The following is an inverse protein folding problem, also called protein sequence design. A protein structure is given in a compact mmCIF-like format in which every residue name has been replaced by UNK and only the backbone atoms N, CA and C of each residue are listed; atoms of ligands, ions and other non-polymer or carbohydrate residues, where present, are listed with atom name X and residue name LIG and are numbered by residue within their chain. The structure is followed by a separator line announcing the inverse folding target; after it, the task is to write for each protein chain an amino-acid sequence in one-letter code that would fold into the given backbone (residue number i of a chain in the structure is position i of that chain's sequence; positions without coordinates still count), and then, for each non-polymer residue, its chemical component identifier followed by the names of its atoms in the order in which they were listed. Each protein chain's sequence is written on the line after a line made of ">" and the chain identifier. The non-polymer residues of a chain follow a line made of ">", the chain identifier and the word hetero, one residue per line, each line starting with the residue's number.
data_IF_322788128200
#
_entry.id   IF_322788128200
#
_cell.length_a   1.000
_cell.length_b   1.000
_cell.length_c   1.000
_cell.angle_alpha   90.00
_cell.angle_beta   90.00
_cell.angle_gamma   90.00
#
_symmetry.space_group_name_H-M   'P 1'
#
loop_
_entity.id
_entity.type
_entity.pdbx_description
1 polymer ?
#
# COMPACT_ATOMS: atom_id res chain seq x y z
N UNK A 1 12.49 -19.66 10.15
CA UNK A 1 12.72 -18.31 9.90
C UNK A 1 11.10 -18.20 9.98
N UNK A 2 10.90 -16.96 10.37
CA UNK A 2 9.20 -16.34 10.47
C UNK A 2 8.83 -16.07 9.17
N UNK A 3 8.28 -16.27 8.29
CA UNK A 3 7.89 -15.73 6.70
C UNK A 3 7.14 -14.32 6.89
N UNK A 4 6.64 -14.23 7.86
CA UNK A 4 5.69 -12.66 8.45
C UNK A 4 6.22 -11.88 9.55
N UNK A 5 6.86 -10.98 9.26
CA UNK A 5 7.38 -9.85 10.49
C UNK A 5 5.75 -8.77 10.03
N UNK A 6 5.89 -8.32 11.30
CA UNK A 6 5.46 -6.45 12.27
C UNK A 6 6.68 -6.24 12.61
N UNK A 7 6.92 -4.85 12.21
CA UNK A 7 7.51 -4.16 12.91
C UNK A 7 7.32 -2.44 12.87
N UNK A 8 7.36 -2.30 14.35
CA UNK A 8 6.73 -0.90 14.31
C UNK A 8 7.58 0.23 14.50
N UNK A 9 7.72 0.89 13.25
CA UNK A 9 8.99 1.99 13.35
C UNK A 9 9.23 3.12 14.50
N UNK A 10 10.53 3.08 14.97
CA UNK A 10 11.15 3.73 16.34
C UNK A 10 11.98 4.91 15.02
N UNK A 11 11.11 6.31 14.94
CA UNK A 11 11.69 7.31 13.99
C UNK A 11 12.63 7.98 15.00
N UNK A 12 13.05 7.57 15.81
CA UNK A 12 14.51 8.04 16.67
C UNK A 12 15.67 7.13 16.38
N UNK A 13 15.06 5.95 15.75
CA UNK A 13 16.34 4.97 15.89
C UNK A 13 15.98 4.09 14.13
N UNK A 14 15.52 4.95 13.21
CA UNK A 14 15.00 4.33 11.73
C UNK A 14 15.97 3.14 11.33
N UNK A 15 15.09 2.10 10.85
CA UNK A 15 16.06 1.05 10.08
C UNK A 15 16.22 1.65 8.88
N UNK A 16 17.29 1.09 8.25
CA UNK A 16 17.95 0.70 6.80
C UNK A 16 16.70 0.98 6.23
N UNK A 17 15.67 0.25 5.90
CA UNK A 17 14.42 -0.06 5.08
C UNK A 17 13.27 1.40 5.22
N UNK A 18 13.56 2.13 6.23
CA UNK A 18 12.95 3.24 6.43
C UNK A 18 13.20 4.17 5.88
N UNK A 19 14.52 4.37 6.37
CA UNK A 19 15.27 5.44 5.69
C UNK A 19 15.23 5.63 4.35
N UNK A 20 15.86 4.47 3.68
CA UNK A 20 15.46 4.94 1.91
C UNK A 20 13.99 4.92 1.69
N UNK A 21 13.28 4.13 2.48
CA UNK A 21 11.63 5.34 1.74
C UNK A 21 11.90 5.91 2.02
N UNK A 22 11.86 6.99 2.84
CA UNK A 22 11.73 8.10 3.39
C UNK A 22 12.86 9.09 2.04
N UNK A 23 13.50 8.53 1.27
CA UNK A 23 14.70 9.19 0.58
C UNK A 23 14.05 9.14 -0.90
N UNK A 24 13.11 7.60 -1.23
CA UNK A 24 12.78 7.34 -2.40
C UNK A 24 11.35 8.10 -2.61
N UNK A 25 10.83 8.16 -1.18
CA UNK A 25 9.33 9.17 -1.14
C UNK A 25 9.53 10.83 -1.36
N UNK A 26 10.56 10.93 -1.10
CA UNK A 26 11.48 13.08 -1.72
C UNK A 26 11.63 12.68 -2.85
N UNK A 27 12.37 11.45 -3.71
CA UNK A 27 12.54 11.70 -4.72
C UNK A 27 11.34 11.59 -5.66
N UNK A 28 10.27 10.88 -5.02
CA UNK A 28 9.23 10.39 -5.90
C UNK A 28 8.19 11.93 -5.77
N UNK A 29 8.34 12.98 -4.58
CA UNK A 29 7.84 14.00 -4.79
C UNK A 29 8.29 15.25 -6.02
N UNK A 30 9.41 14.88 -5.16
CA UNK A 30 10.17 15.71 -6.33
C UNK A 30 10.15 15.68 -7.71
N UNK A 31 10.10 14.16 -8.16
CA UNK A 31 9.67 14.09 -9.74
C UNK A 31 8.46 14.41 -9.75
N UNK A 32 6.99 14.27 -8.94
CA UNK A 32 5.83 14.63 -9.45
C UNK A 32 6.34 16.32 -9.64
N UNK A 33 6.99 16.99 -9.13
CA UNK A 33 6.55 18.26 -8.94
C UNK A 33 7.68 18.92 -10.62
N UNK A 34 8.59 17.96 -10.63
CA UNK A 34 9.75 18.30 -11.69
C UNK A 34 8.98 18.00 -13.21
N UNK A 35 7.79 17.00 -13.44
CA UNK A 35 6.93 16.40 -14.71
C UNK A 35 6.15 17.05 -14.47
N UNK A 36 5.71 17.74 -13.96
CA UNK A 36 4.14 18.44 -13.86
C UNK A 36 3.76 19.90 -13.33
N UNK A 37 4.09 20.26 -13.79
CA UNK A 37 4.26 22.15 -13.64
C UNK A 37 2.82 22.40 -13.47
N UNK A 38 2.02 22.01 -14.21
CA UNK A 38 0.42 22.45 -13.47
C UNK A 38 -0.26 22.17 -12.23
N UNK A 39 0.80 21.32 -11.32
CA UNK A 39 0.68 20.78 -9.86
C UNK A 39 0.57 22.50 -9.33
N UNK A 40 -0.67 22.76 -8.29
CA UNK A 40 -0.49 24.02 -7.37
C UNK A 40 0.08 23.52 -6.43
N UNK A 41 0.63 24.50 -5.73
CA UNK A 41 1.43 24.26 -4.39
C UNK A 41 0.66 24.02 -3.40
N UNK A 42 -0.34 23.93 -3.33
CA UNK A 42 -1.47 23.72 -2.23
C UNK A 42 -1.41 22.29 -2.53
N UNK A 43 -2.00 21.76 -3.47
CA UNK A 43 -2.28 20.66 -4.03
C UNK A 43 -0.82 19.88 -3.77
N UNK A 44 0.35 20.32 -4.10
CA UNK A 44 1.34 19.66 -3.65
C UNK A 44 1.94 19.69 -2.22
N UNK A 45 1.58 21.06 -1.58
CA UNK A 45 1.49 20.93 0.47
C UNK A 45 0.66 19.42 0.92
N UNK A 46 -0.66 19.56 0.01
CA UNK A 46 -1.19 18.46 0.41
C UNK A 46 -1.23 16.95 0.32
N UNK A 47 -0.65 16.76 -0.95
CA UNK A 47 -0.08 15.85 -1.26
C UNK A 47 1.26 14.99 -0.15
N UNK A 48 2.40 16.03 -0.24
CA UNK A 48 3.50 15.76 0.93
C UNK A 48 3.06 15.60 2.19
N UNK A 49 1.96 16.04 2.84
CA UNK A 49 1.27 16.16 4.46
C UNK A 49 0.66 14.68 4.59
N UNK A 50 0.34 14.01 3.03
CA UNK A 50 -0.56 12.94 3.29
C UNK A 50 0.14 12.08 4.12
N UNK A 51 -1.58 11.43 5.22
CA UNK A 51 -0.55 10.38 6.20
C UNK A 51 -1.00 8.73 5.71
N UNK A 52 -1.45 8.76 4.37
CA UNK A 52 -1.82 7.57 4.10
C UNK A 52 -0.98 7.18 2.55
N UNK A 53 0.15 6.75 2.83
CA UNK A 53 1.30 6.38 1.99
C UNK A 53 1.71 4.96 2.15
N UNK A 54 1.77 4.43 1.23
CA UNK A 54 2.65 2.89 1.14
C UNK A 54 3.98 3.00 0.16
N UNK A 55 4.76 2.17 0.75
CA UNK A 55 6.38 2.21 -0.31
C UNK A 55 6.34 -0.27 -0.33
N UNK A 56 6.67 -0.74 -1.53
CA UNK A 56 6.79 -2.29 -1.26
C UNK A 56 8.45 -2.17 -2.13
N UNK A 57 9.05 -2.84 -1.24
CA UNK A 57 10.44 -3.24 -2.59
C UNK A 57 10.44 -4.54 -2.33
N UNK A 58 10.38 -5.47 -3.42
CA UNK A 58 10.97 -6.96 -3.42
C UNK A 58 12.28 -6.81 -3.98
N UNK A 59 12.77 -7.92 -3.46
CA UNK A 59 14.53 -8.04 -4.21
C UNK A 59 14.57 -9.91 -4.19
N UNK A 60 14.45 -10.39 -5.11
CA UNK A 60 14.50 -11.74 -5.27
C UNK A 60 14.76 -12.24 -6.50
N UNK A 61 14.21 -13.50 -6.79
CA UNK A 61 13.89 -14.07 -8.43
C UNK A 61 12.81 -14.35 -8.74
N UNK A 62 12.31 -13.44 -9.85
CA UNK A 62 11.04 -13.99 -10.37
C UNK A 62 11.15 -15.11 -11.62
N UNK A 63 10.88 -15.81 -12.14
CA UNK A 63 10.85 -17.36 -13.18
C UNK A 63 12.71 -17.24 -13.50
N UNK A 64 13.46 -17.50 -12.14
CA UNK A 64 15.02 -17.80 -12.39
C UNK A 64 15.62 -16.07 -12.21
N UNK A 65 15.21 -15.03 -12.80
CA UNK A 65 15.69 -13.89 -12.61
C UNK A 65 15.92 -13.08 -11.89
N UNK A 66 16.73 -12.62 -11.30
CA UNK A 66 17.39 -11.24 -10.39
C UNK A 66 16.37 -10.27 -10.58
N UNK A 67 15.79 -9.62 -9.57
CA UNK A 67 14.25 -8.77 -10.02
C UNK A 67 14.69 -7.83 -8.47
N UNK A 68 14.53 -6.37 -9.05
CA UNK A 68 14.23 -5.16 -7.70
C UNK A 68 12.88 -4.53 -8.60
N UNK A 69 11.67 -4.90 -7.39
CA UNK A 69 10.57 -3.88 -7.62
C UNK A 69 10.63 -2.77 -6.59
N UNK A 70 10.21 -1.92 -7.10
CA UNK A 70 9.56 -1.21 -5.96
C UNK A 70 8.23 -0.02 -6.75
N UNK A 71 7.02 -0.54 -5.83
CA UNK A 71 6.02 0.24 -6.22
C UNK A 71 5.55 1.08 -4.77
N UNK A 72 4.54 2.07 -5.15
CA UNK A 72 4.42 3.01 -4.55
C UNK A 72 3.01 3.12 -4.59
N UNK A 73 2.26 3.86 -3.35
CA UNK A 73 1.07 3.95 -3.24
C UNK A 73 0.60 5.06 -2.50
N UNK A 74 -0.32 5.96 -3.10
CA UNK A 74 -0.44 7.15 -2.58
C UNK A 74 -2.06 7.63 -2.08
N UNK A 75 -2.21 7.46 -1.06
CA UNK A 75 -3.92 8.07 -1.20
C UNK A 75 -4.65 9.17 -1.25
N UNK A 76 -4.02 10.25 -1.43
CA UNK A 76 -4.30 11.49 -2.35
C UNK A 76 -4.89 11.53 -3.47
N UNK A 77 -3.89 10.89 -4.22
CA UNK A 77 -3.79 11.05 -5.71
C UNK A 77 -5.00 9.98 -5.81
N UNK A 78 -5.66 9.41 -5.12
CA UNK A 78 -7.11 8.54 -5.96
C UNK A 78 -8.20 9.54 -5.20
N UNK A 79 -8.07 10.40 -4.76
CA UNK A 79 -9.43 11.21 -4.58
C UNK A 79 -10.27 12.17 -5.87
N UNK A 80 -10.46 11.38 -6.53
CA UNK A 80 -11.31 12.05 -7.78
C UNK A 80 -12.29 13.51 -7.43
N UNK A 81 -11.56 14.02 -6.45
CA UNK A 81 -12.67 15.21 -6.05
C UNK A 81 -11.74 16.40 -6.20
N UNK A 82 -10.34 15.86 -6.70
CA UNK A 82 -9.02 16.77 -6.21
C UNK A 82 -9.28 18.16 -7.32
N UNK A 83 -9.93 19.21 -7.70
CA UNK A 83 -10.66 19.91 -8.55
C UNK A 83 -9.24 20.81 -8.61
N UNK A 84 -8.39 20.94 -7.99
CA UNK A 84 -6.70 21.60 -7.99
C UNK A 84 -5.89 21.27 -9.25
N UNK A 85 -5.71 20.12 -10.17
CA UNK A 85 -5.32 19.61 -11.00
C UNK A 85 -6.17 18.82 -12.42
N UNK A 86 -5.52 18.64 -13.53
CA UNK A 86 -6.37 18.79 -14.74
C UNK A 86 -6.59 16.95 -14.59
N UNK A 87 -7.64 16.43 -15.55
CA UNK A 87 -8.36 14.99 -15.14
C UNK A 87 -7.19 14.29 -15.91
N UNK A 88 -6.22 14.45 -16.79
CA UNK A 88 -5.05 14.27 -17.81
C UNK A 88 -4.31 13.83 -16.50
N UNK A 89 -3.65 14.53 -15.89
CA UNK A 89 -2.61 14.99 -15.11
C UNK A 89 -3.13 13.42 -13.44
N UNK A 90 -4.22 13.75 -13.38
CA UNK A 90 -4.93 13.04 -12.46
C UNK A 90 -4.56 11.31 -12.68
N UNK A 91 -5.25 11.29 -13.99
CA UNK A 91 -5.22 9.92 -14.38
C UNK A 91 -3.34 9.60 -14.35
N UNK A 92 -2.48 10.16 -15.30
CA UNK A 92 -1.22 10.25 -15.01
C UNK A 92 -0.36 9.40 -14.17
N UNK A 93 -1.06 10.29 -12.75
CA UNK A 93 -0.64 10.43 -11.37
C UNK A 93 -0.79 9.19 -10.82
N UNK A 94 -2.21 8.37 -11.27
CA UNK A 94 -3.03 7.44 -10.78
C UNK A 94 -2.11 5.86 -11.25
N UNK A 95 -2.13 6.41 -12.50
CA UNK A 95 -1.01 4.96 -12.90
C UNK A 95 0.36 4.85 -12.39
N UNK A 96 0.57 6.02 -12.54
CA UNK A 96 1.97 5.71 -12.08
C UNK A 96 2.69 5.87 -10.69
N UNK A 97 2.07 6.48 -9.99
CA UNK A 97 2.49 6.82 -8.15
C UNK A 97 0.98 5.80 -7.47
N UNK A 98 -0.12 5.65 -8.04
CA UNK A 98 -0.66 5.43 -7.38
C UNK A 98 -1.83 4.00 -7.77
N UNK A 99 -1.00 3.28 -7.84
CA UNK A 99 -1.39 2.08 -8.38
C UNK A 99 -2.87 1.10 -7.98
N UNK A 100 -3.77 1.64 -8.54
CA UNK A 100 -4.96 1.00 -8.42
C UNK A 100 -5.45 -0.85 -9.13
N UNK A 101 -5.78 -1.29 -8.68
CA UNK A 101 -6.68 -2.47 -9.00
C UNK A 101 -7.56 -2.11 -9.01
N UNK A 102 -8.39 -2.37 -10.45
CA UNK A 102 -9.26 -2.73 -10.64
C UNK A 102 -10.36 -3.79 -10.41
N UNK A 103 -9.82 -4.80 -10.40
CA UNK A 103 -9.97 -6.13 -9.86
C UNK A 103 -9.07 -7.04 -9.14
N UNK A 104 -9.11 -7.05 -7.51
CA UNK A 104 -8.38 -7.67 -6.74
C UNK A 104 -8.27 -9.03 -7.01
N UNK A 105 -7.50 -9.66 -6.50
CA UNK A 105 -7.26 -11.43 -6.69
C UNK A 105 -7.72 -11.76 -5.34
N UNK A 106 -7.49 -11.41 -4.45
CA UNK A 106 -7.36 -11.68 -3.35
C UNK A 106 -8.83 -11.03 -2.88
N UNK A 107 -9.80 -12.29 -2.41
CA UNK A 107 -11.42 -11.50 -2.28
C UNK A 107 -11.08 -10.24 -0.66
N UNK A 108 -11.12 -9.64 -0.88
CA UNK A 108 -11.07 -8.82 0.52
C UNK A 108 -12.24 -9.05 1.15
N UNK A 109 -11.98 -8.92 2.56
CA UNK A 109 -12.44 -9.40 3.54
C UNK A 109 -13.20 -7.45 3.89
N UNK A 110 -14.54 -7.52 3.86
CA UNK A 110 -15.11 -6.12 4.59
C UNK A 110 -14.56 -6.20 6.17
N UNK A 111 -14.69 -4.82 6.47
CA UNK A 111 -13.68 -4.59 8.21
C UNK A 111 -14.99 -3.45 8.50
N UNK A 112 -15.20 -4.57 9.65
CA UNK A 112 -16.65 -3.08 10.26
C UNK A 112 -15.58 -1.85 11.25
N UNK A 113 -16.03 -0.78 10.81
CA UNK A 113 -15.80 0.43 11.27
C UNK A 113 -14.94 0.26 13.02
N UNK A 114 -16.46 -0.33 13.85
CA UNK A 114 -16.75 -0.11 15.14
C UNK A 114 -15.87 -0.79 15.88
N UNK A 115 -16.26 -2.77 15.58
CA UNK A 115 -15.05 -3.25 15.81
C UNK A 115 -13.84 -4.19 15.78
N UNK A 116 -13.80 -3.55 14.24
CA UNK A 116 -12.87 -4.37 13.85
C UNK A 116 -12.95 -5.61 13.17
N UNK A 117 -14.03 -6.13 12.83
CA UNK A 117 -14.51 -7.70 12.82
C UNK A 117 -14.04 -7.86 11.16
N UNK A 118 -13.83 -8.82 10.36
CA UNK A 118 -13.36 -9.18 8.79
C UNK A 118 -14.76 -10.32 8.67
N UNK A 119 -15.18 -9.69 7.77
CA UNK A 119 -16.27 -10.28 6.87
C UNK A 119 -16.16 -11.10 5.59
N UNK A 120 -16.63 -11.61 5.22
CA UNK A 120 -16.41 -12.42 3.50
C UNK A 120 -17.84 -13.23 3.36
N UNK A 121 -17.96 -12.86 2.09
CA UNK A 121 -19.24 -13.07 1.48
C UNK A 121 -19.36 -12.35 0.13
N UNK A 122 -20.54 -12.39 -0.40
CA UNK A 122 -21.42 -11.66 -1.39
C UNK A 122 -22.78 -11.40 -0.93
N UNK A 123 -23.21 -11.76 0.35
CA UNK A 123 -24.39 -11.31 1.05
C UNK A 123 -24.01 -10.61 2.62
N UNK A 124 -23.44 -9.14 2.18
CA UNK A 124 -23.45 -8.10 3.16
C UNK A 124 -24.21 -7.23 3.22
N UNK A 125 -25.33 -7.62 3.90
CA UNK A 125 -26.45 -6.65 4.53
C UNK A 125 -25.98 -5.95 5.69
N UNK A 126 -24.77 -5.83 6.23
CA UNK A 126 -24.09 -5.53 7.15
C UNK A 126 -23.37 -4.33 7.30
N UNK A 127 -24.28 -3.67 8.06
CA UNK A 127 -23.95 -1.95 8.58
C UNK A 127 -22.88 -2.07 8.79
N UNK A 128 -22.23 -0.65 8.66
CA UNK A 128 -21.19 -0.16 8.83
C UNK A 128 -19.64 -1.25 8.97
N UNK A 129 -19.83 -2.22 7.40
CA UNK A 129 -18.30 -2.52 7.24
C UNK A 129 -18.10 -2.18 5.70
N UNK A 130 -16.86 -1.55 5.74
CA UNK A 130 -15.68 -0.78 4.55
C UNK A 130 -14.77 -2.02 3.94
N UNK A 131 -15.04 -1.91 2.59
CA UNK A 131 -14.33 -2.27 1.52
C UNK A 131 -13.06 -1.89 1.41
N UNK A 132 -11.82 -2.75 2.19
CA UNK A 132 -10.43 -2.18 2.50
C UNK A 132 -9.58 -2.21 1.16
N UNK A 133 -9.99 -2.39 -0.37
CA UNK A 133 -9.36 -2.16 -1.13
C UNK A 133 -8.59 -1.16 -1.45
N UNK A 134 -8.71 0.19 -1.33
CA UNK A 134 -8.68 1.77 -1.09
C UNK A 134 -6.92 1.40 0.17
N UNK A 135 -6.73 0.50 0.82
CA UNK A 135 -5.98 0.45 1.84
C UNK A 135 -4.47 0.74 1.06
N UNK A 136 -2.96 1.37 1.42
CA UNK A 136 -2.11 1.27 1.08
C UNK A 136 -1.79 -0.24 0.50
N UNK A 137 -1.27 -1.11 1.60
CA UNK A 137 -0.88 -2.40 1.78
C UNK A 137 -1.85 -3.41 1.03
N UNK A 138 -2.78 -3.07 0.48
CA UNK A 138 -3.54 -3.75 -0.62
C UNK A 138 -3.51 -3.25 -1.89
N UNK A 139 -3.74 -2.39 -2.48
CA UNK A 139 -3.03 -1.84 -4.16
C UNK A 139 -1.32 -2.22 -3.94
N UNK A 140 -0.69 -2.24 -3.27
CA UNK A 140 0.65 -2.65 -3.26
C UNK A 140 0.89 -4.14 -3.58
N UNK A 141 0.34 -4.67 -3.23
CA UNK A 141 0.43 -6.59 -2.84
C UNK A 141 -0.52 -6.78 -3.97
N UNK A 142 -1.98 -6.54 -4.13
CA UNK A 142 -2.70 -6.72 -5.37
C UNK A 142 -1.81 -6.43 -6.50
N UNK A 143 -1.11 -5.25 -7.18
CA UNK A 143 -0.53 -4.41 -8.09
C UNK A 143 0.80 -5.99 -8.43
N UNK A 144 1.21 -5.84 -7.21
CA UNK A 144 2.58 -7.15 -7.28
C UNK A 144 2.18 -8.24 -8.19
N UNK A 145 0.70 -8.77 -7.21
CA UNK A 145 -0.06 -9.76 -7.56
C UNK A 145 0.26 -10.17 -8.75
N UNK A 146 -0.68 -9.36 -9.66
CA UNK A 146 -1.62 -9.36 -11.30
C UNK A 146 -0.58 -9.09 -11.63
N UNK A 147 1.15 -8.62 -11.47
CA UNK A 147 2.05 -8.39 -12.38
C UNK A 147 3.10 -10.00 -12.47
N UNK A 148 2.92 -10.37 -10.75
CA UNK A 148 4.05 -11.59 -10.78
C UNK A 148 3.23 -12.99 -10.35
N UNK A 149 2.03 -12.94 -9.36
CA UNK A 149 1.36 -14.18 -9.45
C UNK A 149 1.67 -15.32 -9.49
N UNK A 150 1.36 -15.20 -11.13
CA UNK A 150 1.38 -16.28 -12.34
C UNK A 150 3.20 -17.31 -11.80
N UNK A 151 3.77 -16.29 -11.71
CA UNK A 151 5.01 -16.89 -11.98
C UNK A 151 6.11 -17.40 -10.80
N UNK A 152 7.30 -18.20 -11.02
CA UNK A 152 7.76 -18.31 -9.68
C UNK A 152 8.27 -17.16 -8.87
N UNK A 153 8.08 -16.75 -7.67
CA UNK A 153 8.73 -16.02 -7.09
C UNK A 153 9.48 -16.70 -5.85
N UNK A 154 10.47 -16.14 -5.56
CA UNK A 154 11.42 -16.55 -4.51
C UNK A 154 12.40 -15.10 -4.33
N UNK A 155 11.80 -14.83 -2.87
CA UNK A 155 12.65 -13.26 -1.92
C UNK A 155 11.80 -12.99 -0.63
N UNK A 156 12.34 -11.59 -0.92
CA UNK A 156 11.76 -11.34 0.05
C UNK A 156 11.42 -9.55 0.05
N UNK A 157 10.01 -9.16 0.09
CA UNK A 157 9.12 -8.33 -0.28
C UNK A 157 8.79 -7.01 1.67
N UNK A 158 9.81 -6.10 1.49
CA UNK A 158 9.58 -5.00 2.41
C UNK A 158 8.76 -4.39 2.15
N UNK A 159 7.76 -4.05 2.86
CA UNK A 159 6.48 -3.35 2.91
C UNK A 159 6.22 -1.96 4.07
N UNK A 160 6.39 -0.48 3.64
CA UNK A 160 6.06 0.45 4.53
C UNK A 160 4.65 0.62 4.05
N UNK A 161 4.18 1.05 5.28
CA UNK A 161 3.05 1.47 5.18
C UNK A 161 2.76 2.41 6.62
N UNK A 162 1.82 3.52 6.99
CA UNK A 162 1.89 4.37 7.83
C UNK A 162 1.45 3.96 8.70
N UNK A 163 0.03 3.23 8.74
CA UNK A 163 -0.75 2.45 9.89
C UNK A 163 -0.26 0.93 9.49
N UNK A 164 -0.68 0.14 10.56
CA UNK A 164 0.02 -1.05 10.62
C UNK A 164 -1.70 -2.16 10.23
N UNK A 165 -1.06 -2.95 9.32
CA UNK A 165 -2.26 -3.20 8.44
C UNK A 165 -3.16 -3.67 9.28
N UNK A 166 -5.17 -3.54 8.61
CA UNK A 166 -5.55 -3.65 8.89
C UNK A 166 -6.55 -5.38 8.67
N UNK A 167 -7.11 -6.29 9.47
CA UNK A 167 -7.45 -7.56 9.35
C UNK A 167 -7.61 -7.84 7.61
N UNK A 168 -7.79 -7.33 6.66
CA UNK A 168 -8.60 -7.38 5.75
C UNK A 168 -7.08 -7.46 4.87
N UNK A 169 -6.00 -6.51 5.09
CA UNK A 169 -4.64 -6.35 4.52
C UNK A 169 -3.92 -7.72 5.01
N UNK A 170 -3.92 -8.29 6.52
CA UNK A 170 -3.21 -8.86 6.29
C UNK A 170 -3.73 -10.24 6.05
N UNK A 171 -5.00 -10.53 5.82
CA UNK A 171 -5.67 -11.70 5.09
C UNK A 171 -5.13 -11.74 3.98
N UNK A 172 -4.94 -10.74 3.47
CA UNK A 172 -4.04 -11.02 1.87
C UNK A 172 -2.93 -11.55 1.44
N UNK A 173 -2.16 -10.54 2.87
CA UNK A 173 -0.18 -10.49 2.95
C UNK A 173 -0.33 -12.52 3.04
N UNK A 174 -1.05 -12.94 3.81
CA UNK A 174 -0.81 -14.45 4.87
C UNK A 174 -1.51 -15.37 2.89
N UNK A 175 -2.65 -14.89 2.62
CA UNK A 175 -3.11 -15.68 1.22
C UNK A 175 -2.18 -15.90 0.06
N UNK A 176 -1.32 -14.71 0.16
CA UNK A 176 -0.45 -14.01 -0.92
C UNK A 176 1.36 -15.10 -0.50
N UNK A 177 1.64 -15.65 1.06
CA UNK A 177 3.20 -16.47 1.47
C UNK A 177 2.09 -17.85 1.51
N UNK A 178 0.77 -18.12 1.27
CA UNK A 178 0.58 -19.47 1.30
C UNK A 178 0.79 -19.96 -0.31
N UNK A 179 0.36 -18.85 -1.20
CA UNK A 179 0.72 -19.22 -2.37
C UNK A 179 1.81 -19.37 -2.83
N UNK A 180 2.64 -18.09 -1.94
CA UNK A 180 4.37 -18.28 -2.67
C UNK A 180 5.40 -18.19 -1.38
N UNK A 181 5.54 -19.85 -1.22
CA UNK A 181 6.16 -20.51 -0.14
C UNK A 181 7.47 -19.64 -0.15
N UNK A 182 8.26 -19.72 -1.30
CA UNK A 182 9.33 -19.05 -1.34
C UNK A 182 9.55 -17.99 -1.08
N UNK A 183 8.60 -17.02 -0.30
CA UNK A 183 8.27 -15.34 -0.40
C UNK A 183 8.72 -15.53 1.31
N UNK A 184 9.36 -14.16 1.48
CA UNK A 184 9.03 -13.34 3.20
C UNK A 184 8.55 -12.22 3.09
N UNK A 185 7.55 -11.46 3.69
CA UNK A 185 6.93 -10.35 3.97
C UNK A 185 7.53 -9.71 5.54
N UNK A 186 8.03 -8.85 5.31
CA UNK A 186 8.24 -8.12 6.49
C UNK A 186 7.29 -6.35 6.15
N UNK A 187 6.03 -5.90 7.09
CA UNK A 187 5.82 -4.77 6.92
C UNK A 187 6.33 -4.44 8.04
N UNK A 188 6.41 -2.55 7.53
CA UNK A 188 7.21 -1.63 8.59
C UNK A 188 6.48 -0.60 8.94
N UNK A 189 6.05 -0.48 10.06
CA UNK A 189 4.66 0.61 10.30
C UNK A 189 4.95 1.79 11.44
N UNK A 190 4.63 3.05 11.27
CA UNK A 190 4.73 4.09 11.79
C UNK A 190 3.64 4.12 13.35
N UNK A 191 1.97 3.82 12.91
CA UNK A 191 1.03 4.14 13.96
C UNK A 191 0.14 2.47 14.14
N UNK A 192 0.02 2.13 15.14
CA UNK A 192 -1.02 1.46 15.19
C UNK A 192 -2.50 1.99 14.58
N UNK A 193 -2.97 0.87 13.66
CA UNK A 193 -4.40 1.01 13.23
C UNK A 193 -5.43 0.27 14.71
N UNK A 194 -6.53 1.33 15.00
CA UNK A 194 -7.04 0.81 15.91
C UNK A 194 -8.59 0.80 15.63
N UNK A 195 -8.79 0.53 14.29
CA UNK A 195 -10.04 0.90 13.95
C UNK A 195 -10.54 2.25 13.73
N UNK A 196 -11.58 2.46 13.29
CA UNK A 196 -12.93 3.83 13.20
C UNK A 196 -12.79 3.95 14.74
N UNK A 197 -12.49 3.60 15.93
CA UNK A 197 -12.52 4.21 17.22
C UNK A 197 -12.75 5.42 17.03
N UNK A 198 -13.49 6.56 16.83
CA UNK A 198 -13.58 7.46 17.29
C UNK A 198 -12.91 7.94 18.52
N UNK A 199 -11.82 8.37 18.85
CA UNK A 199 -11.34 9.13 20.27
C UNK A 199 -12.56 10.10 20.35
N UNK A 200 -13.52 9.49 21.36
CA UNK A 200 -14.31 10.17 21.84
C UNK A 200 -13.44 11.42 22.53
#
# INVERSE_FOLDING_TARGET
>A
MNKYSLLKIDRKKPSIFYQKFEEKYKELLQGILNENLEITQEYFDTLAKSPNIGYLLFIGKIDGKMERIELFAHSQIQRKENKKISSELHEFLLESYSVQVEKPNYKDGYVNYLNNNLFFGDSLDIKDVWYRDVDSESKLIENFFIQYGGKEIQGRIQLFTTYSPCLSCNGKLLRFLEEHSNVSIEVSYLRVYNGFKRRR
#
